data_IF_718849109933
#
_entry.id   IF_718849109933
#
_cell.length_a   1.000
_cell.length_b   1.000
_cell.length_c   1.000
_cell.angle_alpha   90.00
_cell.angle_beta   90.00
_cell.angle_gamma   90.00
#
_symmetry.space_group_name_H-M   'P 1'
#
loop_
_entity.id
_entity.type
_entity.pdbx_description
1 polymer ?
#
# COMPACT_ATOMS: atom_id res chain seq x y z
N UNK A 1 -4.15 10.99 14.94
CA UNK A 1 -3.46 10.18 13.76
C UNK A 1 -4.46 10.06 12.95
N UNK A 2 -4.68 10.32 11.21
CA UNK A 2 -5.59 10.09 10.80
C UNK A 2 -6.21 8.83 10.10
N UNK A 3 -5.39 7.92 10.44
CA UNK A 3 -5.25 6.85 9.69
C UNK A 3 -6.20 5.04 10.45
N UNK A 4 -5.91 6.39 11.87
CA UNK A 4 -6.56 5.29 13.04
C UNK A 4 -8.07 6.13 13.58
N UNK A 5 -8.57 7.01 13.41
CA UNK A 5 -9.75 7.60 13.58
C UNK A 5 -10.85 6.59 13.85
N UNK A 6 -11.50 6.67 14.71
CA UNK A 6 -12.75 5.34 14.63
C UNK A 6 -12.23 3.56 14.78
N UNK A 7 -10.93 3.76 15.05
CA UNK A 7 -10.51 2.58 14.76
C UNK A 7 -10.08 1.89 13.42
N UNK A 8 -9.89 2.74 12.29
CA UNK A 8 -9.85 2.73 10.90
C UNK A 8 -8.53 2.63 11.19
N UNK A 9 -7.59 1.53 10.30
CA UNK A 9 -6.30 1.72 10.04
C UNK A 9 -6.29 2.01 8.71
N UNK A 10 -4.24 2.38 8.48
CA UNK A 10 -4.44 2.80 7.39
C UNK A 10 -4.50 1.57 6.43
N UNK A 11 -3.97 0.54 6.63
CA UNK A 11 -4.70 -0.72 5.47
C UNK A 11 -6.11 -0.67 5.04
N UNK A 12 -6.89 -0.30 6.33
CA UNK A 12 -8.66 -0.30 5.77
C UNK A 12 -8.81 1.18 4.46
N UNK A 13 -7.88 1.94 4.85
CA UNK A 13 -8.01 3.65 4.11
C UNK A 13 -7.43 3.04 2.62
N UNK A 14 -6.04 2.17 2.60
CA UNK A 14 -5.59 1.60 1.37
C UNK A 14 -6.33 0.85 0.92
N UNK A 15 -7.02 -0.35 1.34
CA UNK A 15 -8.31 -0.95 0.69
C UNK A 15 -9.60 -0.45 0.31
N UNK A 16 -9.64 0.72 1.11
CA UNK A 16 -11.20 1.25 0.48
C UNK A 16 -12.03 0.08 1.10
N UNK A 17 -11.82 -0.54 2.26
CA UNK A 17 -12.53 -1.26 2.73
C UNK A 17 -12.27 -1.72 3.99
N UNK A 18 -13.52 -2.13 5.34
CA UNK A 18 -13.05 -2.28 6.62
C UNK A 18 -11.88 -3.68 6.64
N UNK A 19 -11.70 -3.77 7.64
CA UNK A 19 -10.99 -5.25 8.15
C UNK A 19 -11.63 -5.28 9.27
N UNK A 20 -11.62 -7.05 8.86
CA UNK A 20 -12.29 -8.15 9.56
C UNK A 20 -11.43 -7.81 10.94
N UNK A 21 -11.58 -8.63 12.18
CA UNK A 21 -11.72 -8.65 13.31
C UNK A 21 -10.38 -9.44 13.52
N UNK A 22 -10.45 -10.79 12.77
CA UNK A 22 -9.14 -11.57 12.93
C UNK A 22 -8.89 -11.36 11.08
N UNK A 23 -8.40 -10.72 10.63
CA UNK A 23 -7.80 -10.05 9.39
C UNK A 23 -6.16 -10.24 9.80
N UNK A 24 -5.58 -10.78 8.35
CA UNK A 24 -4.29 -11.34 8.45
C UNK A 24 -3.72 -10.63 7.42
N UNK A 25 -2.54 -9.74 7.94
CA UNK A 25 -1.55 -8.92 6.58
C UNK A 25 -0.42 -9.80 6.66
N UNK A 26 -0.40 -9.57 5.24
CA UNK A 26 1.73 -10.98 5.50
C UNK A 26 2.25 -9.91 4.47
N UNK A 27 3.49 -10.26 4.40
CA UNK A 27 4.78 -9.56 4.34
C UNK A 27 5.59 -10.67 3.43
N UNK A 28 5.41 -11.63 2.39
CA UNK A 28 5.77 -12.30 1.99
C UNK A 28 7.37 -12.01 1.46
N UNK A 29 8.03 -10.98 1.26
CA UNK A 29 8.99 -10.46 1.13
C UNK A 29 10.27 -10.78 2.69
N UNK A 30 9.63 -10.25 3.67
CA UNK A 30 9.78 -10.65 4.32
C UNK A 30 9.43 -11.64 6.11
N UNK A 31 8.83 -13.11 4.71
CA UNK A 31 8.49 -13.96 5.65
C UNK A 31 7.59 -13.85 6.91
N UNK A 32 6.52 -12.57 7.39
CA UNK A 32 6.16 -12.26 8.18
C UNK A 32 4.35 -12.08 8.30
N UNK A 33 3.79 -12.21 9.13
CA UNK A 33 2.46 -11.95 9.20
C UNK A 33 2.23 -11.32 10.54
N UNK A 34 0.99 -10.45 10.28
CA UNK A 34 0.62 -10.29 11.42
C UNK A 34 -1.07 -10.54 11.59
N UNK A 35 -1.39 -11.07 12.94
CA UNK A 35 -2.81 -11.27 12.98
C UNK A 35 -3.74 -10.72 13.99
N UNK A 36 -4.91 -9.94 12.98
CA UNK A 36 -5.66 -9.62 13.77
C UNK A 36 -5.95 -8.13 13.75
N UNK A 37 -6.71 -7.38 13.53
CA UNK A 37 -6.97 -6.54 13.15
C UNK A 37 -5.99 -5.15 13.91
N UNK A 38 -6.29 -5.55 15.35
CA UNK A 38 -5.88 -4.75 16.67
C UNK A 38 -4.09 -4.55 16.63
N UNK A 39 -3.47 -5.78 16.10
CA UNK A 39 -2.23 -5.70 16.21
C UNK A 39 -1.80 -5.18 14.56
N UNK A 40 -2.15 -5.35 13.76
CA UNK A 40 -1.91 -4.83 12.41
C UNK A 40 -1.88 -3.10 12.59
N UNK A 41 -3.05 -2.53 13.62
CA UNK A 41 -2.95 -0.83 13.94
C UNK A 41 -1.94 -0.57 15.06
N UNK A 42 -1.59 -1.85 15.73
CA UNK A 42 -0.47 -1.12 17.00
C UNK A 42 0.72 -1.30 15.45
N UNK A 43 0.98 -2.27 14.71
CA UNK A 43 1.96 -2.07 14.00
C UNK A 43 2.21 -1.07 13.58
N UNK A 44 1.38 -0.08 12.60
CA UNK A 44 1.08 1.16 11.94
C UNK A 44 1.15 1.94 12.89
N UNK A 45 0.55 2.19 14.53
CA UNK A 45 1.21 3.13 15.21
C UNK A 45 2.84 3.19 15.31
N UNK A 46 3.63 2.92 14.96
CA UNK A 46 4.96 3.02 15.28
C UNK A 46 5.53 3.90 14.52
N UNK A 47 4.99 3.78 13.32
CA UNK A 47 5.37 5.08 12.57
C UNK A 47 4.03 6.31 12.67
N UNK A 48 4.20 7.65 13.03
CA UNK A 48 3.26 8.76 12.82
C UNK A 48 3.05 9.72 11.95
N UNK A 49 4.82 9.84 11.52
CA UNK A 49 4.46 10.87 10.08
C UNK A 49 4.66 10.51 9.17
N UNK A 50 3.45 9.98 8.68
CA UNK A 50 3.93 9.54 7.14
C UNK A 50 3.15 9.97 6.46
N UNK A 51 3.28 10.38 4.89
CA UNK A 51 2.39 10.85 3.85
C UNK A 51 2.19 9.39 2.58
N UNK A 52 0.91 8.92 2.87
CA UNK A 52 0.41 8.16 2.22
C UNK A 52 -0.78 8.63 1.08
N UNK A 53 -0.37 8.12 -0.28
CA UNK A 53 -1.36 7.98 -1.44
C UNK A 53 -1.79 6.93 -2.01
N UNK A 54 -2.75 6.67 -2.08
CA UNK A 54 -3.19 6.02 -3.16
C UNK A 54 -3.43 5.95 -4.56
N UNK A 55 -3.34 5.31 -5.64
CA UNK A 55 -3.14 5.34 -6.81
C UNK A 55 -4.48 4.56 -7.46
N UNK A 56 -4.27 3.26 -7.92
CA UNK A 56 -5.57 2.41 -8.63
C UNK A 56 -5.61 1.50 -7.64
N UNK A 57 -7.02 1.58 -7.55
CA UNK A 57 -7.38 0.31 -6.89
C UNK A 57 -8.60 -0.56 -7.80
N UNK A 58 -8.37 -2.03 -7.98
CA UNK A 58 -9.15 -2.93 -8.87
C UNK A 58 -9.77 -3.65 -8.45
N UNK A 59 -10.84 -3.82 -8.52
CA UNK A 59 -11.49 -4.89 -8.15
C UNK A 59 -12.32 -6.04 -8.92
N UNK A 60 -11.65 -6.72 -8.15
CA UNK A 60 -12.68 -8.70 -9.07
C UNK A 60 -13.02 -9.09 -8.10
N UNK A 61 -14.38 -9.19 -7.69
CA UNK A 61 -14.93 -10.12 -7.42
C UNK A 61 -14.62 -9.83 -5.75
N UNK A 62 -14.00 -11.09 -5.07
CA UNK A 62 -14.13 -10.65 -3.69
C UNK A 62 -11.80 -10.40 -3.37
N UNK A 63 -11.96 -9.81 -4.59
CA UNK A 63 -10.17 -9.19 -4.43
C UNK A 63 -10.02 -8.02 -4.74
N UNK A 64 -9.67 -7.17 -4.29
CA UNK A 64 -9.48 -5.93 -4.26
C UNK A 64 -7.65 -5.48 -4.57
N UNK A 65 -7.02 -4.64 -5.41
CA UNK A 65 -5.31 -4.73 -5.70
C UNK A 65 -5.27 -3.46 -5.68
N UNK A 66 -4.44 -2.69 -5.04
CA UNK A 66 -4.53 -1.67 -4.93
C UNK A 66 -2.94 -1.01 -5.20
N UNK A 67 -2.37 0.17 -5.82
CA UNK A 67 -1.56 0.60 -5.79
C UNK A 67 -1.07 1.92 -5.18
N UNK A 68 -0.07 1.88 -4.12
CA UNK A 68 -0.12 2.96 -3.24
C UNK A 68 1.37 3.37 -3.02
N UNK A 69 1.62 4.68 -2.42
CA UNK A 69 3.09 4.79 -2.05
C UNK A 69 3.24 5.39 -0.78
N UNK A 70 3.76 5.46 0.12
CA UNK A 70 4.29 5.78 1.36
C UNK A 70 5.54 6.76 1.43
N UNK A 71 5.80 7.51 2.77
CA UNK A 71 6.86 8.04 2.67
C UNK A 71 6.57 8.32 4.48
N UNK A 72 8.17 7.47 4.88
CA UNK A 72 7.76 7.92 6.80
C UNK A 72 8.19 8.96 7.02
N UNK A 73 8.61 10.06 6.43
CA UNK A 73 9.19 11.30 7.21
C UNK A 73 10.72 11.79 6.53
N UNK A 74 11.10 10.81 5.47
CA UNK A 74 12.22 10.72 5.13
C UNK A 74 12.30 11.02 3.32
N UNK A 75 13.69 11.54 2.31
CA UNK A 75 13.36 11.21 1.34
C UNK A 75 13.00 10.21 0.46
N UNK A 76 12.47 9.02 0.88
CA UNK A 76 12.69 7.59 0.25
C UNK A 76 10.52 7.07 0.29
N UNK A 77 10.50 7.15 -0.95
CA UNK A 77 9.31 6.54 -1.36
C UNK A 77 8.88 5.46 -1.32
N UNK A 78 8.36 4.61 -0.76
CA UNK A 78 7.95 3.07 -1.21
C UNK A 78 6.57 3.33 -1.95
N UNK A 79 6.85 2.35 -3.47
CA UNK A 79 5.79 2.59 -4.09
C UNK A 79 5.62 0.95 -3.88
N UNK A 80 4.11 0.66 -3.62
CA UNK A 80 3.44 -0.99 -2.74
C UNK A 80 1.98 -1.16 -3.65
N UNK A 81 2.53 -2.32 -3.88
CA UNK A 81 0.89 -3.58 -4.29
C UNK A 81 0.17 -4.24 -3.01
N UNK A 82 -0.35 -4.23 -2.86
CA UNK A 82 -1.38 -4.89 -1.72
C UNK A 82 -2.35 -5.17 -2.47
N UNK A 83 -3.06 -6.57 -2.18
CA UNK A 83 -4.18 -7.38 -2.53
C UNK A 83 -4.92 -7.67 -1.53
N UNK A 84 -5.88 -7.98 -1.56
CA UNK A 84 -6.85 -7.72 0.01
C UNK A 84 -7.79 -8.64 -0.74
N UNK A 85 -8.38 -10.23 0.08
CA UNK A 85 -9.55 -11.22 -0.09
C UNK A 85 -9.93 -10.80 0.90
N UNK A 86 -11.54 -10.50 0.65
CA UNK A 86 -12.43 -10.10 1.04
C UNK A 86 -13.66 -10.98 1.23
N UNK A 87 -14.52 -11.44 2.52
CA UNK A 87 -15.66 -12.10 3.28
C UNK A 87 -16.28 -11.06 3.50
N UNK A 88 -17.90 -10.72 2.87
CA UNK A 88 -19.05 -10.42 3.43
C UNK A 88 -18.46 -8.70 3.30
N UNK A 89 -17.51 -8.68 2.47
CA UNK A 89 -17.46 -6.99 2.41
C UNK A 89 -16.29 -6.51 3.28
N UNK A 90 -15.75 -7.76 3.75
CA UNK A 90 -14.31 -6.61 4.92
C UNK A 90 -13.39 -7.60 4.57
N UNK A 91 -11.98 -7.18 4.73
CA UNK A 91 -10.51 -8.34 4.07
C UNK A 91 -10.39 -8.85 5.43
N UNK A 92 -9.65 -9.88 5.27
CA UNK A 92 -9.92 -11.03 5.65
C UNK A 92 -8.54 -11.75 5.64
N UNK A 93 -7.86 -11.05 4.55
CA UNK A 93 -6.22 -11.50 4.02
C UNK A 93 -5.69 -10.54 3.17
N UNK A 94 -4.38 -10.07 3.62
CA UNK A 94 -4.06 -8.95 2.65
C UNK A 94 -2.54 -9.10 2.67
N UNK A 95 -2.41 -8.54 1.45
CA UNK A 95 -0.62 -9.34 1.46
C UNK A 95 -0.10 -8.33 0.63
N UNK A 96 0.61 -7.83 0.85
CA UNK A 96 1.85 -6.79 0.83
C UNK A 96 2.79 -6.91 -0.26
N UNK A 97 3.58 -6.31 -1.42
CA UNK A 97 4.41 -5.87 -1.35
C UNK A 97 5.04 -4.45 -1.55
N UNK A 98 6.31 -4.67 -0.90
CA UNK A 98 6.60 -3.18 -1.00
C UNK A 98 7.81 -2.78 -1.61
N UNK A 99 7.94 -1.39 -2.41
CA UNK A 99 8.74 -1.18 -3.57
C UNK A 99 9.94 -0.27 -2.89
N UNK A 100 11.10 -1.17 -3.00
CA UNK A 100 11.78 -0.16 -1.83
C UNK A 100 12.85 1.09 -2.98
N UNK A 101 12.92 2.21 -2.98
CA UNK A 101 13.54 2.85 -4.19
C UNK A 101 14.98 2.65 -3.96
N UNK A 102 15.10 2.48 -5.41
CA UNK A 102 16.83 1.90 -5.94
C UNK A 102 17.45 2.75 -7.05
N UNK A 103 18.37 2.80 -7.24
CA UNK A 103 18.97 3.49 -8.37
C UNK A 103 19.26 2.31 -9.58
N UNK A 104 18.86 2.81 -10.77
CA UNK A 104 19.54 2.28 -11.77
C UNK A 104 20.60 1.49 -11.61
N UNK A 105 20.67 0.28 -12.14
CA UNK A 105 22.18 -0.45 -12.11
C UNK A 105 22.91 0.25 -13.50
N UNK A 106 24.33 0.30 -13.06
CA UNK A 106 25.19 1.32 -14.15
C UNK A 106 25.24 0.27 -15.31
N UNK A 107 24.76 -0.91 -15.88
CA UNK A 107 24.85 -1.51 -16.79
C UNK A 107 23.86 -1.70 -17.56
N UNK A 108 22.63 -0.82 -17.12
CA UNK A 108 21.55 -0.76 -17.74
C UNK A 108 21.35 0.83 -18.23
N UNK A 109 22.13 2.00 -17.78
CA UNK A 109 21.68 3.13 -17.52
C UNK A 109 21.48 3.86 -19.03
N UNK A 110 22.05 3.30 -20.03
CA UNK A 110 22.27 3.64 -21.39
C UNK A 110 20.81 3.27 -22.02
N UNK A 111 20.37 2.06 -21.33
CA UNK A 111 19.48 1.03 -22.08
C UNK A 111 18.20 1.57 -21.86
N UNK A 112 18.10 2.49 -20.95
CA UNK A 112 16.26 3.11 -20.06
C UNK A 112 16.49 4.43 -20.08
N UNK A 113 15.34 4.51 -20.08
CA UNK A 113 14.48 5.91 -20.26
C UNK A 113 14.38 6.43 -18.20
N UNK A 114 14.03 7.52 -17.93
CA UNK A 114 13.70 8.01 -16.93
C UNK A 114 12.03 7.35 -17.02
N UNK A 115 11.29 6.75 -15.87
CA UNK A 115 9.97 7.02 -16.14
C UNK A 115 9.54 8.96 -15.78
N UNK A 116 8.60 8.89 -16.57
CA UNK A 116 8.13 10.58 -16.12
C UNK A 116 7.17 10.43 -14.68
N UNK A 117 7.18 11.61 -14.08
CA UNK A 117 6.73 11.15 -12.81
C UNK A 117 5.67 12.28 -12.36
N UNK A 118 4.67 12.39 -12.15
CA UNK A 118 3.81 13.32 -11.78
C UNK A 118 3.86 14.54 -11.56
N UNK A 119 3.57 15.88 -11.34
CA UNK A 119 4.30 17.12 -11.08
C UNK A 119 4.61 17.14 -9.17
N UNK A 120 3.76 16.09 -8.73
CA UNK A 120 3.68 16.03 -7.40
C UNK A 120 4.49 14.85 -6.87
N UNK A 121 5.39 14.56 -7.71
CA UNK A 121 5.66 13.35 -7.72
C UNK A 121 5.46 11.78 -6.96
N UNK A 122 4.16 12.09 -6.73
CA UNK A 122 3.74 10.60 -6.69
C UNK A 122 3.41 9.62 -7.69
N UNK A 123 3.46 8.21 -7.45
CA UNK A 123 3.22 6.82 -8.39
C UNK A 123 2.61 6.04 -7.48
N UNK A 124 1.80 5.49 -7.81
CA UNK A 124 1.04 5.81 -9.43
C UNK A 124 0.09 6.74 -8.96
N UNK A 125 -0.28 7.67 -9.84
CA UNK A 125 -1.28 8.44 -9.56
C UNK A 125 -2.77 8.03 -10.01
N UNK A 126 -3.88 8.87 -9.58
CA UNK A 126 -5.08 8.36 -9.51
C UNK A 126 -5.85 8.63 -10.72
N UNK A 127 -5.14 9.51 -11.30
CA UNK A 127 -5.73 9.57 -12.67
C UNK A 127 -5.21 8.92 -13.93
N UNK A 128 -4.63 7.60 -13.40
CA UNK A 128 -4.31 6.78 -14.45
C UNK A 128 -5.62 5.52 -14.31
N UNK A 129 -6.40 6.18 -13.12
CA UNK A 129 -7.65 5.22 -13.21
C UNK A 129 -8.70 5.48 -14.35
N UNK A 130 -8.46 7.03 -14.91
CA UNK A 130 -9.38 7.15 -16.07
C UNK A 130 -9.23 6.46 -17.17
N UNK A 131 -8.28 5.70 -17.20
CA UNK A 131 -8.08 5.15 -18.44
C UNK A 131 -8.04 3.63 -18.81
N UNK A 132 -9.04 3.49 -17.58
CA UNK A 132 -8.84 1.80 -17.47
C UNK A 132 -10.43 1.36 -17.40
#
# INVERSE_FOLDING_TARGET
MEGKRNGQTRLAYVLGVPLADNCVRQWPQMQELVQGRELIGSVEGNFEAVTLEVGRRLRLGDVVVVEWSINYGDDRIYRNVTIGELEHGEAVRVTDYWGEPVNTPEWRVEMTARLEMPPDGVWPSKDRLKHY
#
